data_IF_108535577887
#
_entry.id   IF_108535577887
#
_cell.length_a   1.000
_cell.length_b   1.000
_cell.length_c   1.000
_cell.angle_alpha   90.00
_cell.angle_beta   90.00
_cell.angle_gamma   90.00
#
_symmetry.space_group_name_H-M   'P 1'
#
loop_
_entity.id
_entity.type
_entity.pdbx_description
1 polymer ?
#
# COMPACT_ATOMS: atom_id res chain seq x y z
N UNK A 1 -3.62 2.69 15.09
CA UNK A 1 -3.19 4.01 13.76
C UNK A 1 -3.47 3.83 12.87
N UNK A 2 -4.25 4.95 11.84
CA UNK A 2 -4.89 3.98 10.53
C UNK A 2 -3.51 4.26 9.63
N UNK A 3 -2.15 4.80 9.65
CA UNK A 3 -1.60 4.46 9.09
C UNK A 3 -0.19 3.91 8.95
N UNK A 4 -0.15 2.88 8.22
CA UNK A 4 1.00 1.98 8.47
C UNK A 4 1.93 2.48 7.03
N UNK A 5 3.41 2.15 7.45
CA UNK A 5 4.29 2.11 6.59
C UNK A 5 4.79 0.88 6.15
N UNK A 6 4.67 0.26 4.49
CA UNK A 6 4.46 -0.54 3.95
C UNK A 6 6.22 -0.88 3.78
N UNK A 7 6.63 -2.46 3.49
CA UNK A 7 7.83 -2.43 4.10
C UNK A 7 8.33 -2.83 2.61
N UNK A 8 9.26 -2.85 1.91
CA UNK A 8 10.33 -2.73 1.09
C UNK A 8 10.63 -4.51 0.82
N UNK A 9 9.79 -4.88 -0.40
CA UNK A 9 9.57 -6.82 -0.45
C UNK A 9 10.06 -6.69 -1.97
N UNK A 10 10.61 -8.18 -1.85
CA UNK A 10 11.14 -8.86 -2.71
C UNK A 10 10.56 -8.99 -3.36
N UNK A 11 10.19 -9.06 -5.42
CA UNK A 11 10.00 -9.20 -6.24
C UNK A 11 10.26 -10.85 -7.08
N UNK A 12 9.78 -11.68 -6.85
CA UNK A 12 10.46 -13.11 -7.65
C UNK A 12 9.32 -13.03 -8.77
N UNK A 13 10.09 -12.64 -10.02
CA UNK A 13 9.67 -12.72 -11.26
C UNK A 13 9.86 -13.81 -12.36
N UNK A 14 11.30 -14.87 -11.46
CA UNK A 14 11.55 -16.31 -12.06
C UNK A 14 13.13 -16.11 -13.25
N UNK A 15 13.23 -14.44 -12.91
CA UNK A 15 14.34 -13.68 -13.65
C UNK A 15 15.45 -14.09 -13.05
N UNK A 16 16.89 -13.99 -13.17
CA UNK A 16 18.39 -13.77 -12.55
C UNK A 16 18.32 -12.67 -12.10
N UNK A 17 18.46 -12.24 -11.02
CA UNK A 17 18.26 -11.15 -9.82
C UNK A 17 17.15 -11.17 -9.10
N UNK A 18 16.97 -10.95 -8.04
CA UNK A 18 15.67 -10.34 -7.16
C UNK A 18 15.67 -9.09 -7.29
N UNK A 19 14.47 -8.50 -7.56
CA UNK A 19 13.75 -7.13 -7.39
C UNK A 19 13.35 -6.58 -6.05
N UNK A 20 13.73 -5.43 -5.87
CA UNK A 20 12.76 -4.94 -4.89
C UNK A 20 11.59 -3.90 -5.44
N UNK A 21 10.72 -4.16 -4.70
CA UNK A 21 9.76 -3.08 -4.42
C UNK A 21 10.63 -2.32 -3.26
N UNK A 22 10.80 -1.34 -3.76
CA UNK A 22 10.98 -0.02 -2.86
C UNK A 22 10.44 1.32 -3.12
N UNK A 23 10.33 2.20 -2.19
CA UNK A 23 10.26 3.90 -2.43
C UNK A 23 8.39 3.85 -2.90
N UNK A 24 7.55 3.20 -2.78
CA UNK A 24 5.95 3.09 -2.41
C UNK A 24 5.13 3.07 -1.40
N UNK A 25 5.63 3.25 -0.39
CA UNK A 25 5.45 3.12 1.17
C UNK A 25 4.75 4.57 1.31
N UNK A 26 5.49 5.81 1.11
CA UNK A 26 4.38 6.87 1.20
C UNK A 26 3.17 7.61 0.11
N UNK A 27 3.52 6.12 -1.08
CA UNK A 27 2.45 6.80 -2.18
C UNK A 27 1.21 5.49 -1.94
N UNK A 28 1.72 4.65 -1.64
CA UNK A 28 0.92 3.23 -1.32
C UNK A 28 -0.11 3.59 0.07
N UNK A 29 1.12 3.88 0.97
CA UNK A 29 0.42 4.24 2.71
C UNK A 29 -0.63 5.18 2.33
N UNK A 30 -0.37 6.34 1.63
CA UNK A 30 -0.86 7.39 1.79
C UNK A 30 -2.28 7.34 0.35
N UNK A 31 -2.19 6.28 -0.17
CA UNK A 31 -3.32 6.12 -1.15
C UNK A 31 -4.29 4.99 -0.25
N UNK A 32 -4.04 4.20 0.52
CA UNK A 32 -4.94 3.63 1.56
C UNK A 32 -5.32 4.33 2.42
N UNK A 33 -4.35 4.83 3.12
CA UNK A 33 -5.11 5.79 4.08
C UNK A 33 -6.21 7.33 3.24
N UNK A 34 -5.76 7.90 2.64
CA UNK A 34 -7.31 8.39 1.52
C UNK A 34 -8.42 7.64 1.66
N UNK A 35 -8.45 6.27 1.16
CA UNK A 35 -9.07 5.54 1.41
C UNK A 35 -10.36 5.23 2.77
N UNK A 36 -9.06 4.98 3.77
CA UNK A 36 -9.66 4.70 4.64
C UNK A 36 -10.76 6.29 5.95
N UNK A 37 -9.82 7.13 5.32
CA UNK A 37 -10.22 8.45 5.48
C UNK A 37 -11.92 9.04 4.68
N UNK A 38 -11.75 8.21 3.54
CA UNK A 38 -13.37 8.62 3.06
C UNK A 38 -14.62 7.82 3.28
N UNK A 39 -13.81 6.73 3.64
CA UNK A 39 -14.92 5.40 4.65
C UNK A 39 -15.60 6.56 6.04
N UNK A 40 -14.72 7.13 6.62
CA UNK A 40 -15.28 7.92 7.48
C UNK A 40 -15.88 9.33 7.71
N UNK A 41 -15.83 9.99 5.90
CA UNK A 41 -15.93 11.10 5.62
C UNK A 41 -14.81 11.79 6.00
N UNK A 42 -13.53 12.19 6.89
CA UNK A 42 -12.94 12.70 7.31
C UNK A 42 -11.90 13.35 5.53
N UNK A 43 -11.57 14.48 5.86
CA UNK A 43 -11.23 15.54 4.91
C UNK A 43 -10.01 15.32 5.04
N UNK A 44 -9.08 15.54 3.76
CA UNK A 44 -7.77 15.82 3.80
C UNK A 44 -7.24 17.47 3.41
N UNK A 45 -6.44 17.79 4.12
CA UNK A 45 -5.78 19.03 4.12
C UNK A 45 -4.66 19.17 3.91
N UNK A 46 -4.38 20.58 3.11
CA UNK A 46 -3.57 20.82 2.64
C UNK A 46 -2.64 22.06 3.52
N UNK A 47 -1.60 22.10 4.20
CA UNK A 47 -1.37 23.38 4.67
C UNK A 47 -0.37 24.22 4.23
N UNK A 48 0.45 25.05 5.16
CA UNK A 48 2.06 25.62 4.72
C UNK A 48 3.23 24.51 4.75
N UNK A 49 3.82 23.86 3.57
CA UNK A 49 4.93 23.62 4.04
C UNK A 49 6.10 23.87 5.36
N UNK A 50 6.32 23.05 6.09
CA UNK A 50 6.92 23.00 7.67
C UNK A 50 8.20 22.46 7.61
N UNK A 51 8.37 21.50 6.56
CA UNK A 51 9.61 20.66 6.71
C UNK A 51 10.26 21.09 4.59
N UNK A 52 11.84 21.52 5.03
CA UNK A 52 12.58 21.72 3.48
C UNK A 52 13.00 20.47 3.66
N UNK A 53 12.93 19.62 2.50
CA UNK A 53 13.98 18.75 1.88
C UNK A 53 15.05 19.02 1.41
N UNK A 54 16.37 19.40 1.88
CA UNK A 54 17.32 19.24 1.36
C UNK A 54 18.14 18.55 0.43
N UNK A 55 18.03 17.14 0.71
CA UNK A 55 18.49 16.08 0.06
C UNK A 55 17.91 15.35 -1.47
N UNK A 56 19.11 15.86 -2.28
CA UNK A 56 19.15 15.70 -3.52
C UNK A 56 19.55 14.19 -4.09
N UNK A 57 18.29 13.13 -4.32
CA UNK A 57 18.41 12.36 -4.73
C UNK A 57 19.20 11.89 -6.68
N UNK A 58 20.20 11.97 -7.30
CA UNK A 58 19.96 11.66 -8.55
C UNK A 58 19.01 10.90 -9.06
N UNK A 59 18.03 11.36 -10.19
CA UNK A 59 16.76 11.25 -10.66
C UNK A 59 16.69 9.56 -11.24
N UNK A 60 18.04 9.33 -12.13
CA UNK A 60 18.43 8.05 -12.84
C UNK A 60 18.06 6.87 -11.36
N UNK A 61 18.32 6.90 -10.26
CA UNK A 61 18.90 6.28 -9.43
C UNK A 61 17.27 6.05 -8.79
N UNK A 62 16.56 6.97 -9.01
CA UNK A 62 15.13 7.19 -8.25
C UNK A 62 14.23 6.45 -9.29
N UNK A 63 14.74 6.64 -10.22
CA UNK A 63 13.74 5.48 -11.67
C UNK A 63 13.88 4.88 -11.52
N UNK A 64 14.82 4.23 -11.44
CA UNK A 64 15.50 2.58 -11.13
C UNK A 64 15.04 1.68 -9.73
N UNK A 65 14.89 2.62 -8.77
CA UNK A 65 14.37 2.20 -7.58
C UNK A 65 12.21 1.84 -7.58
N UNK A 66 11.87 3.03 -8.20
CA UNK A 66 10.89 3.32 -8.25
C UNK A 66 9.93 2.24 -9.38
N UNK A 67 11.25 1.52 -10.82
CA UNK A 67 10.03 1.43 -11.51
C UNK A 67 8.72 0.26 -11.58
N UNK A 68 9.20 -0.83 -10.34
CA UNK A 68 8.28 -1.72 -10.08
C UNK A 68 7.00 -1.13 -9.23
N UNK A 69 7.35 -0.39 -8.82
CA UNK A 69 6.12 0.19 -8.44
C UNK A 69 5.17 0.95 -9.11
N UNK A 70 5.98 1.91 -10.56
CA UNK A 70 5.07 2.52 -11.18
C UNK A 70 4.21 0.96 -11.73
N UNK A 71 4.82 -0.21 -12.05
CA UNK A 71 4.37 -1.16 -12.99
C UNK A 71 3.16 -1.90 -12.32
N UNK A 72 3.24 -1.53 -11.21
CA UNK A 72 2.69 -2.86 -9.71
C UNK A 72 1.44 -1.36 -9.86
N UNK A 73 1.27 -0.17 -9.61
CA UNK A 73 0.03 0.58 -9.13
C UNK A 73 -0.84 0.39 -9.50
N UNK A 74 -1.20 0.26 -10.26
CA UNK A 74 -2.98 0.16 -11.03
C UNK A 74 -3.16 -1.24 -10.78
N UNK A 75 -2.95 -2.26 -10.44
CA UNK A 75 -3.04 -3.67 -10.02
C UNK A 75 -3.09 -3.37 -7.97
N UNK A 76 -2.39 -3.08 -7.67
CA UNK A 76 -2.46 -2.62 -6.31
C UNK A 76 -3.84 -1.29 -6.10
N UNK A 77 -4.38 -0.35 -6.62
CA UNK A 77 -4.71 0.57 -6.56
C UNK A 77 -6.73 -0.21 -6.59
N UNK A 78 -6.48 -1.16 -7.64
CA UNK A 78 -7.51 -1.77 -8.13
C UNK A 78 -7.98 -2.47 -6.86
N UNK A 79 -6.85 -3.13 -6.43
CA UNK A 79 -6.94 -4.62 -5.12
C UNK A 79 -7.84 -3.69 -3.83
N UNK A 80 -6.99 -2.24 -3.68
CA UNK A 80 -7.44 -1.52 -2.31
C UNK A 80 -8.74 -1.22 -2.58
N UNK A 81 -9.00 -0.61 -3.72
CA UNK A 81 -10.42 -0.19 -4.10
C UNK A 81 -11.68 -1.05 -4.16
N UNK A 82 -11.19 -2.82 -4.54
CA UNK A 82 -12.52 -3.35 -4.03
C UNK A 82 -12.29 -3.74 -2.53
N UNK A 83 -11.36 -3.92 -2.11
CA UNK A 83 -11.28 -4.12 -0.89
C UNK A 83 -12.32 -3.02 -0.12
N UNK A 84 -11.96 -1.69 0.02
CA UNK A 84 -12.51 -0.54 0.69
C UNK A 84 -13.70 -0.50 0.62
N UNK A 85 -14.60 -0.88 -1.01
CA UNK A 85 -15.79 -0.56 -0.79
C UNK A 85 -16.77 -1.51 -0.05
N UNK A 86 -16.62 -3.10 0.71
CA UNK A 86 -17.24 -3.68 1.63
C UNK A 86 -16.96 -3.22 3.37
N UNK A 87 -15.88 -2.03 3.60
CA UNK A 87 -15.67 -1.74 4.78
C UNK A 87 -16.69 -0.76 4.95
N UNK A 88 -17.41 -0.81 6.05
CA UNK A 88 -18.59 -0.05 6.68
C UNK A 88 -18.59 0.10 8.74
N UNK A 89 -16.95 0.30 9.05
CA UNK A 89 -16.82 0.77 10.68
C UNK A 89 -16.69 1.60 10.62
N UNK A 90 -16.87 2.14 12.20
CA UNK A 90 -16.68 3.58 12.56
C UNK A 90 -15.19 4.05 13.20
N UNK A 91 -14.71 3.66 13.81
CA UNK A 91 -13.34 3.94 14.06
C UNK A 91 -12.17 3.48 13.33
N UNK A 92 -10.83 4.16 13.24
CA UNK A 92 -9.92 3.93 12.25
C UNK A 92 -9.46 2.76 12.05
N UNK A 93 -8.99 1.47 13.74
CA UNK A 93 -8.56 0.37 14.01
C UNK A 93 -9.46 -0.41 13.36
N UNK A 94 -11.16 -0.59 13.71
CA UNK A 94 -11.81 -1.59 12.76
C UNK A 94 -12.09 -1.61 11.70
N UNK A 95 -11.81 -0.13 11.11
CA UNK A 95 -11.87 -0.08 9.39
C UNK A 95 -10.50 -0.29 9.15
N UNK A 96 -9.59 -0.20 9.59
CA UNK A 96 -7.94 -1.22 9.10
C UNK A 96 -7.76 -2.00 8.86
N UNK A 97 -8.52 -3.27 10.36
CA UNK A 97 -8.79 -4.54 10.79
C UNK A 97 -9.71 -5.06 10.03
N UNK A 98 -10.78 -4.83 9.25
CA UNK A 98 -11.58 -5.08 8.17
C UNK A 98 -11.35 -5.08 6.98
N UNK A 99 -10.53 -3.69 6.99
CA UNK A 99 -9.99 -3.66 5.33
C UNK A 99 -8.41 -4.63 5.27
N UNK A 100 -8.31 -5.05 5.84
CA UNK A 100 -7.02 -6.22 5.40
C UNK A 100 -7.97 -7.60 5.20
N UNK A 101 -9.11 -8.09 5.68
CA UNK A 101 -9.09 -8.90 5.47
C UNK A 101 -10.33 -8.88 4.20
N UNK A 102 -10.93 -7.92 3.81
CA UNK A 102 -11.20 -7.57 2.25
C UNK A 102 -9.99 -7.26 1.62
N UNK A 103 -9.20 -7.30 1.92
CA UNK A 103 -8.00 -6.97 1.10
C UNK A 103 -7.37 -8.30 0.65
N UNK A 104 -7.08 -9.40 1.19
CA UNK A 104 -6.76 -10.52 1.27
C UNK A 104 -8.09 -11.59 0.64
N UNK A 105 -9.38 -10.88 0.40
CA UNK A 105 -10.28 -11.51 -0.01
C UNK A 105 -10.67 -11.00 -1.55
N UNK A 106 -10.08 -9.69 -2.03
CA UNK A 106 -9.75 -8.89 -2.80
C UNK A 106 -9.08 -9.44 -3.85
N UNK A 107 -7.32 -10.16 -3.39
CA UNK A 107 -6.28 -10.51 -3.51
C UNK A 107 -6.49 -11.72 -4.25
N UNK A 108 -7.40 -12.67 -3.82
CA UNK A 108 -8.15 -14.25 -4.59
C UNK A 108 -8.70 -14.11 -5.61
N UNK A 109 -9.09 -12.32 -5.80
CA UNK A 109 -9.98 -12.71 -7.40
C UNK A 109 -9.05 -11.99 -8.31
N UNK A 110 -8.02 -11.02 -7.97
CA UNK A 110 -7.75 -10.28 -8.40
C UNK A 110 -7.02 -11.19 -9.86
N UNK A 111 -7.08 -10.78 -11.14
CA UNK A 111 -5.97 -11.13 -12.12
C UNK A 111 -4.69 -11.03 -12.55
N UNK A 112 -3.87 -9.94 -11.73
CA UNK A 112 -2.60 -9.72 -11.52
C UNK A 112 -1.54 -11.30 -11.74
N UNK A 113 -0.61 -11.13 -12.28
CA UNK A 113 0.40 -11.87 -12.36
C UNK A 113 0.98 -12.60 -11.37
N UNK A 114 1.00 -13.89 -11.05
CA UNK A 114 1.66 -14.40 -9.68
C UNK A 114 2.39 -13.86 -9.42
N UNK A 115 3.48 -13.52 -9.58
CA UNK A 115 4.69 -12.68 -9.08
C UNK A 115 4.64 -11.22 -8.59
N UNK A 116 3.47 -10.63 -9.22
CA UNK A 116 2.85 -9.62 -8.30
C UNK A 116 1.88 -9.47 -7.39
N UNK A 117 0.58 -10.92 -7.63
CA UNK A 117 0.11 -11.25 -6.49
C UNK A 117 1.06 -11.48 -5.12
N UNK A 118 2.30 -12.28 -5.51
CA UNK A 118 2.87 -12.62 -4.13
C UNK A 118 3.80 -11.30 -3.26
N UNK A 119 3.98 -10.51 -4.20
CA UNK A 119 4.08 -8.93 -3.55
C UNK A 119 3.53 -8.82 -2.68
N UNK A 120 1.75 -8.60 -3.11
CA UNK A 120 0.73 -7.49 -2.41
C UNK A 120 0.06 -8.67 -1.57
N UNK A 121 0.46 -10.11 -1.49
CA UNK A 121 0.24 -10.98 0.05
C UNK A 121 0.86 -10.38 0.66
N UNK A 122 2.01 -10.68 0.51
CA UNK A 122 3.39 -9.88 1.75
C UNK A 122 2.86 -9.12 1.98
N UNK A 123 3.07 -7.94 1.52
CA UNK A 123 1.95 -6.85 1.98
C UNK A 123 0.84 -6.74 3.28
N UNK A 124 -0.06 -7.45 2.79
CA UNK A 124 -1.23 -8.21 3.17
C UNK A 124 -1.06 -8.57 4.88
N UNK A 125 -0.15 -9.97 4.68
CA UNK A 125 0.45 -9.81 5.92
C UNK A 125 1.20 -9.50 6.93
N UNK A 126 1.73 -8.38 6.35
CA UNK A 126 2.63 -7.14 7.16
C UNK A 126 1.51 -6.33 7.33
N UNK A 127 0.66 -5.54 7.06
CA UNK A 127 -0.65 -5.31 7.54
C UNK A 127 -1.52 -5.69 8.06
N UNK A 128 -1.62 -7.23 7.98
CA UNK A 128 -2.47 -7.80 9.39
C UNK A 128 -1.69 -8.35 10.49
N UNK A 129 -0.37 -8.35 10.23
CA UNK A 129 0.77 -7.99 11.70
C UNK A 129 0.69 -6.98 12.10
N UNK A 130 0.43 -5.83 11.40
CA UNK A 130 0.03 -4.29 12.25
C UNK A 130 -1.02 -4.03 12.73
N UNK A 131 -2.72 -4.48 12.48
CA UNK A 131 -3.99 -5.11 12.52
C UNK A 131 -3.54 -5.38 14.12
N UNK A 132 -3.26 -6.54 13.97
CA UNK A 132 -3.40 -7.40 15.19
C UNK A 132 -2.36 -6.73 16.30
N UNK A 133 -1.65 -5.89 16.37
CA UNK A 133 -0.64 -4.98 17.18
C UNK A 133 -1.69 -4.36 18.29
N UNK A 134 -2.88 -3.79 17.78
CA UNK A 134 -3.90 -2.95 18.15
C UNK A 134 -5.50 -3.38 18.65
N UNK A 135 -5.51 -4.15 18.26
CA UNK A 135 -6.99 -5.35 18.26
C UNK A 135 -6.51 -5.58 20.08
#
# INVERSE_FOLDING_TARGET
PAYYFLPDVWVDDGSPGNWQLSRHDDIWGGYILKKLMDIKGDLFTYGRPIVEHTKQTPLERVTVLEQYMHLMSMGFYNIVDEAVANVTDADYTSIFAHFVEEYDRALERSPEPPHYLGVYRELGDWMGRWARAFV
#
